data_IF_129703083964
#
_entry.id   IF_129703083964
#
_cell.length_a   1.000
_cell.length_b   1.000
_cell.length_c   1.000
_cell.angle_alpha   90.00
_cell.angle_beta   90.00
_cell.angle_gamma   90.00
#
_symmetry.space_group_name_H-M   'P 1'
#
loop_
_entity.id
_entity.type
_entity.pdbx_description
1 polymer ?
#
# COMPACT_ATOMS: atom_id res chain seq x y z
N UNK A 1 0.86 -16.66 12.35
CA UNK A 1 0.04 -16.94 11.51
C UNK A 1 -0.87 -17.62 10.71
N UNK A 2 -2.13 -17.54 10.75
CA UNK A 2 -3.21 -18.22 9.81
C UNK A 2 -2.79 -18.31 8.25
N UNK A 3 -2.33 -19.60 7.86
CA UNK A 3 -2.34 -19.82 6.76
C UNK A 3 -3.80 -19.91 5.65
N UNK A 4 -3.78 -19.82 4.48
CA UNK A 4 -4.96 -19.70 3.43
C UNK A 4 -4.89 -20.35 2.36
N UNK A 5 -5.20 -21.52 2.31
CA UNK A 5 -5.56 -21.83 0.77
C UNK A 5 -6.59 -20.87 -0.14
N UNK A 6 -5.90 -20.97 -1.47
CA UNK A 6 -6.78 -19.68 -2.62
C UNK A 6 -8.44 -20.35 -2.81
N UNK A 7 -8.55 -21.60 -2.15
CA UNK A 7 -10.39 -21.41 -2.13
C UNK A 7 -11.07 -20.98 -0.99
N UNK A 8 -10.28 -21.51 0.45
CA UNK A 8 -10.30 -20.15 1.32
C UNK A 8 -10.62 -19.10 1.66
N UNK A 9 -9.55 -18.61 0.63
CA UNK A 9 -9.42 -17.09 0.67
C UNK A 9 -10.65 -16.28 -0.50
N UNK A 10 -10.78 -17.27 -1.27
CA UNK A 10 -11.40 -16.67 -2.41
C UNK A 10 -13.30 -16.68 -1.43
N UNK A 11 -13.20 -17.54 -1.10
CA UNK A 11 -14.70 -18.04 0.12
C UNK A 11 -15.30 -16.83 1.11
N UNK A 12 -13.80 -16.65 1.62
CA UNK A 12 -13.91 -14.96 2.88
C UNK A 12 -14.38 -14.03 2.23
N UNK A 13 -13.73 -13.94 0.74
CA UNK A 13 -13.63 -12.58 0.01
C UNK A 13 -14.79 -12.44 -0.68
N UNK A 14 -15.57 -13.70 -0.69
CA UNK A 14 -17.29 -13.65 -1.56
C UNK A 14 -18.01 -13.02 -0.68
N UNK A 15 -18.23 -13.72 0.74
CA UNK A 15 -18.85 -13.66 2.34
C UNK A 15 -18.46 -12.26 2.42
N UNK A 16 -17.29 -11.76 2.63
CA UNK A 16 -17.07 -10.03 2.28
C UNK A 16 -17.96 -9.05 1.48
N UNK A 17 -17.97 -9.85 0.61
CA UNK A 17 -18.97 -8.77 -0.61
C UNK A 17 -20.09 -8.80 -0.52
N UNK A 18 -20.98 -10.12 0.54
CA UNK A 18 -22.11 -9.61 0.72
C UNK A 18 -22.03 -9.45 1.79
N UNK A 19 -21.62 -9.85 2.48
CA UNK A 19 -22.00 -8.28 4.05
C UNK A 19 -21.99 -6.90 3.58
N UNK A 20 -20.74 -6.47 2.68
CA UNK A 20 -21.02 -4.91 1.95
C UNK A 20 -22.00 -4.49 1.17
N UNK A 21 -22.92 -5.70 0.44
CA UNK A 21 -23.95 -6.02 0.15
C UNK A 21 -25.21 -5.77 1.43
N UNK A 22 -25.05 -5.93 2.48
CA UNK A 22 -25.70 -6.13 3.31
C UNK A 22 -26.90 -7.65 3.44
N UNK A 23 -26.21 -7.92 2.31
CA UNK A 23 -27.17 -9.82 2.24
C UNK A 23 -26.90 -10.50 3.98
N UNK A 24 -27.86 -10.88 4.30
CA UNK A 24 -27.93 -12.28 5.16
C UNK A 24 -26.63 -13.10 5.38
N UNK A 25 -26.63 -13.46 4.68
CA UNK A 25 -25.48 -14.88 4.62
C UNK A 25 -23.95 -13.62 4.22
N UNK A 26 -23.55 -12.59 4.09
CA UNK A 26 -22.56 -11.88 4.54
C UNK A 26 -21.67 -11.92 5.62
N UNK A 27 -20.59 -12.04 5.55
CA UNK A 27 -19.49 -11.92 7.10
C UNK A 27 -17.93 -11.10 6.45
N UNK A 28 -18.27 -9.96 7.37
CA UNK A 28 -17.19 -9.01 7.36
C UNK A 28 -15.88 -9.88 7.31
N UNK A 29 -14.93 -9.81 6.53
CA UNK A 29 -13.61 -10.77 6.35
C UNK A 29 -12.74 -9.59 7.37
N UNK A 30 -12.07 -11.06 8.41
CA UNK A 30 -10.77 -10.60 9.48
C UNK A 30 -9.82 -11.25 8.86
N UNK A 31 -8.64 -10.84 8.10
CA UNK A 31 -7.44 -11.19 8.01
C UNK A 31 -6.42 -10.72 8.56
N UNK A 32 -6.76 -9.98 9.32
CA UNK A 32 -5.54 -9.81 10.08
C UNK A 32 -4.16 -10.87 11.06
N UNK A 33 -3.31 -10.05 10.72
CA UNK A 33 -2.36 -11.26 10.42
C UNK A 33 -1.81 -12.46 9.62
N UNK A 34 -2.91 -12.31 8.66
CA UNK A 34 -2.70 -13.56 7.44
C UNK A 34 -1.23 -14.10 6.81
N UNK A 35 -1.38 -14.90 6.73
CA UNK A 35 -0.24 -15.42 5.81
C UNK A 35 -0.53 -15.55 4.40
N UNK A 36 -0.23 -14.70 3.35
CA UNK A 36 -0.37 -14.65 2.81
C UNK A 36 0.75 -14.55 1.08
N UNK A 37 2.01 -14.71 2.12
CA UNK A 37 3.17 -15.14 1.61
C UNK A 37 3.35 -15.69 0.17
N UNK A 38 4.08 -15.07 -0.84
CA UNK A 38 4.19 -15.95 -2.35
C UNK A 38 2.70 -16.45 -3.10
N UNK A 39 1.82 -16.02 -2.43
CA UNK A 39 0.65 -16.06 -3.21
C UNK A 39 0.54 -15.61 -4.64
N UNK A 40 -0.38 -15.87 -5.23
CA UNK A 40 -0.41 -15.12 -6.60
C UNK A 40 -2.00 -14.40 -6.56
N UNK A 41 -1.83 -13.54 -6.12
CA UNK A 41 -3.28 -12.61 -5.70
C UNK A 41 -3.53 -11.49 -6.36
N UNK A 42 -2.89 -11.97 -7.64
CA UNK A 42 -3.58 -10.76 -8.69
C UNK A 42 -4.57 -10.62 -9.12
N UNK A 43 -5.30 -9.61 -9.47
CA UNK A 43 -6.37 -9.10 -9.87
C UNK A 43 -7.76 -9.36 -8.67
N UNK A 44 -7.30 -9.96 -7.57
CA UNK A 44 -8.04 -10.21 -6.56
C UNK A 44 -8.71 -8.80 -5.70
N UNK A 45 -9.63 -8.78 -5.14
CA UNK A 45 -10.29 -7.39 -4.79
C UNK A 45 -10.36 -7.60 -3.48
N UNK A 46 -9.43 -6.99 -2.04
CA UNK A 46 -9.97 -7.05 -0.85
C UNK A 46 -10.32 -5.60 -0.30
N UNK A 47 -11.13 -4.93 -1.00
CA UNK A 47 -11.93 -3.82 -0.62
C UNK A 47 -12.34 -3.81 0.51
N UNK A 48 -11.66 -2.53 1.50
CA UNK A 48 -12.52 -2.08 2.60
C UNK A 48 -12.05 -3.69 3.63
N UNK A 49 -11.33 -4.80 3.58
CA UNK A 49 -10.72 -5.87 4.41
C UNK A 49 -9.98 -4.75 5.47
N UNK A 50 -9.73 -5.62 6.56
CA UNK A 50 -8.67 -5.55 7.70
C UNK A 50 -8.09 -6.51 7.66
N UNK A 51 -6.62 -5.79 7.20
CA UNK A 51 -5.21 -7.19 6.56
C UNK A 51 -4.35 -6.86 7.74
N UNK A 52 -4.22 -5.95 9.01
CA UNK A 52 -3.54 -5.06 9.45
C UNK A 52 -2.84 -6.21 10.37
N UNK A 53 -1.33 -5.95 9.91
CA UNK A 53 -0.19 -7.30 10.49
C UNK A 53 -0.51 -8.40 9.52
N UNK A 54 -0.92 -8.42 8.21
CA UNK A 54 -1.20 -9.61 7.38
C UNK A 54 0.36 -9.67 6.83
N UNK A 55 0.55 -10.67 6.26
CA UNK A 55 2.13 -11.17 5.61
C UNK A 55 1.97 -11.38 4.33
N UNK A 56 2.40 -10.16 3.63
CA UNK A 56 2.46 -10.19 1.65
C UNK A 56 3.54 -10.71 1.04
N UNK A 57 4.98 -10.81 2.34
CA UNK A 57 6.28 -11.10 1.56
C UNK A 57 6.44 -11.96 0.35
N UNK A 58 6.64 -11.24 -0.82
CA UNK A 58 7.04 -11.99 -2.17
C UNK A 58 5.76 -12.33 -2.51
N UNK A 59 4.46 -11.91 -2.24
CA UNK A 59 3.08 -12.20 -3.48
C UNK A 59 3.04 -11.31 -4.14
N UNK A 60 2.32 -11.73 -5.36
CA UNK A 60 1.75 -10.84 -6.54
C UNK A 60 0.53 -10.25 -6.55
N UNK A 61 0.29 -9.27 -5.98
CA UNK A 61 -0.60 -8.82 -5.96
C UNK A 61 -0.80 -7.61 -7.11
N UNK A 62 -0.30 -7.59 -8.53
CA UNK A 62 -0.63 -7.03 -9.13
C UNK A 62 -2.09 -6.74 -9.84
N UNK A 63 -2.80 -5.28 -10.00
CA UNK A 63 -3.70 -4.82 -10.36
C UNK A 63 -4.72 -5.60 -9.68
N UNK A 64 -4.96 -5.82 -8.14
CA UNK A 64 -5.27 -5.88 -7.06
C UNK A 64 -6.41 -4.59 -6.67
N UNK A 65 -7.12 -4.70 -5.83
CA UNK A 65 -7.91 -3.69 -5.68
C UNK A 65 -8.14 -3.89 -4.03
N UNK A 66 -6.90 -2.83 -3.32
CA UNK A 66 -6.62 -2.86 -2.16
C UNK A 66 -7.48 -1.37 -1.43
N UNK A 67 -8.38 -0.75 -2.39
CA UNK A 67 -8.53 0.35 -1.64
C UNK A 67 -9.34 0.21 -0.43
N UNK A 68 -9.62 1.32 -0.02
CA UNK A 68 -10.19 1.31 1.93
C UNK A 68 -9.61 0.16 2.95
N UNK A 69 -8.98 -0.71 2.59
CA UNK A 69 -7.76 -1.69 3.17
C UNK A 69 -7.26 -0.90 4.33
N UNK A 70 -7.29 -1.44 5.72
CA UNK A 70 -6.70 -1.15 6.60
C UNK A 70 -5.29 -2.21 6.65
N UNK A 71 -3.85 -1.96 6.32
CA UNK A 71 -2.72 -2.45 5.92
C UNK A 71 -2.29 -1.99 6.90
N UNK A 72 -2.01 -1.56 8.48
CA UNK A 72 -1.13 -1.03 9.11
C UNK A 72 -0.29 -2.26 9.54
N UNK A 73 0.87 -1.83 9.88
CA UNK A 73 1.91 -2.74 10.12
C UNK A 73 2.07 -4.19 9.53
N UNK A 74 1.43 -4.05 8.52
CA UNK A 74 1.72 -5.28 7.35
C UNK A 74 3.34 -5.25 6.56
N UNK A 75 3.53 -6.45 6.50
CA UNK A 75 4.96 -6.51 5.96
C UNK A 75 4.66 -7.03 4.41
N UNK A 76 5.29 -6.41 3.64
CA UNK A 76 5.23 -6.37 1.91
C UNK A 76 6.13 -5.97 1.14
N UNK A 77 7.18 -6.49 1.85
CA UNK A 77 8.71 -6.27 1.33
C UNK A 77 8.57 -7.44 -0.17
N UNK A 78 9.47 -6.85 -1.02
CA UNK A 78 9.56 -7.75 -1.91
C UNK A 78 7.84 -7.93 -2.72
N UNK A 79 7.18 -7.52 -2.50
CA UNK A 79 5.95 -8.00 -2.98
C UNK A 79 5.40 -7.18 -4.32
N UNK A 80 5.07 -8.17 -5.55
CA UNK A 80 4.53 -6.78 -6.61
C UNK A 80 3.30 -6.24 -6.15
N UNK A 81 3.24 -5.04 -5.93
CA UNK A 81 1.72 -4.42 -6.21
C UNK A 81 1.85 -3.38 -7.55
N UNK A 82 2.50 -4.02 -8.72
CA UNK A 82 2.36 -2.90 -9.47
C UNK A 82 0.82 -2.62 -10.65
N UNK A 83 0.55 -1.98 -10.95
CA UNK A 83 -1.08 -1.32 -11.27
C UNK A 83 -2.13 -1.56 -10.31
N UNK A 84 -1.50 -2.25 -9.10
CA UNK A 84 -2.51 -1.99 -7.84
C UNK A 84 -3.50 -0.83 -7.22
N UNK A 85 -4.64 -0.74 -7.04
CA UNK A 85 -5.34 0.11 -6.65
C UNK A 85 -5.15 0.34 -4.90
N UNK A 86 -4.36 1.36 -4.14
CA UNK A 86 -4.35 1.47 -3.06
C UNK A 86 -5.24 2.42 -2.39
N UNK A 87 -5.90 3.31 -3.07
CA UNK A 87 -6.40 4.78 -2.74
C UNK A 87 -7.62 4.65 -1.58
N UNK A 88 -7.10 5.74 -0.46
CA UNK A 88 -7.50 5.66 0.73
C UNK A 88 -7.26 4.67 1.98
N UNK A 89 -6.61 3.77 1.32
CA UNK A 89 -5.54 3.06 2.14
C UNK A 89 -5.39 3.16 3.56
N UNK A 90 -5.41 2.68 4.37
CA UNK A 90 -4.45 2.74 5.54
C UNK A 90 -3.51 1.56 5.48
N UNK A 91 -2.15 2.53 5.20
CA UNK A 91 -0.57 1.07 5.60
C UNK A 91 0.21 2.18 6.34
N UNK A 92 -0.05 2.51 7.71
CA UNK A 92 1.16 3.51 8.53
C UNK A 92 1.82 2.00 9.37
N UNK A 93 3.22 2.42 8.78
CA UNK A 93 4.35 1.90 9.82
C UNK A 93 4.31 0.38 9.26
N UNK A 94 3.74 0.46 7.91
CA UNK A 94 4.05 -1.29 7.03
C UNK A 94 5.43 -0.92 6.90
N UNK A 95 5.98 -2.36 6.13
CA UNK A 95 7.18 -2.49 5.72
C UNK A 95 7.02 -2.86 4.59
N UNK A 96 7.01 -1.73 3.21
CA UNK A 96 7.45 -1.68 2.00
C UNK A 96 9.08 -1.47 1.47
N UNK A 97 9.44 -2.94 2.21
CA UNK A 97 10.97 -2.64 1.98
C UNK A 97 11.23 -3.49 0.31
N UNK A 98 12.06 -2.84 -0.69
CA UNK A 98 12.20 -3.44 -2.21
C UNK A 98 10.82 -3.97 -2.88
N UNK A 99 9.62 -3.00 -2.72
CA UNK A 99 8.01 -3.22 -3.32
C UNK A 99 8.43 -2.82 -4.56
N UNK A 100 7.34 -3.29 -5.69
CA UNK A 100 7.21 -2.80 -6.57
C UNK A 100 6.05 -2.43 -6.85
N UNK A 101 5.49 -0.99 -7.21
CA UNK A 101 4.34 -0.03 -6.86
C UNK A 101 4.11 0.64 -8.30
N UNK A 102 4.87 0.56 -9.08
CA UNK A 102 5.04 0.79 -10.62
C UNK A 102 3.37 1.21 -10.98
N UNK A 103 3.17 2.62 -11.09
CA UNK A 103 2.00 2.73 -11.79
C UNK A 103 0.36 2.24 -10.74
N UNK A 104 1.18 2.06 -9.52
CA UNK A 104 -0.62 2.25 -8.67
C UNK A 104 -0.86 3.51 -8.11
N UNK A 105 -2.17 3.36 -7.77
CA UNK A 105 -2.51 4.19 -7.50
C UNK A 105 -2.73 3.88 -5.94
N UNK A 106 -1.90 4.97 -5.03
CA UNK A 106 -1.71 5.65 -3.65
C UNK A 106 -2.85 6.57 -3.44
N UNK A 107 -3.68 7.47 -4.30
CA UNK A 107 -3.98 8.71 -4.13
C UNK A 107 -4.89 8.63 -2.75
N UNK A 108 -4.21 9.48 -2.18
CA UNK A 108 -4.88 9.44 -0.37
C UNK A 108 -4.81 8.59 0.66
N UNK A 109 -4.01 7.85 0.15
CA UNK A 109 -3.25 6.63 1.28
C UNK A 109 -2.88 7.21 2.45
N UNK A 110 -2.73 6.34 3.67
CA UNK A 110 -1.57 7.05 4.75
C UNK A 110 -0.91 6.09 4.90
N UNK A 111 0.26 6.54 4.37
CA UNK A 111 1.70 5.76 4.90
C UNK A 111 2.77 6.56 5.43
N UNK A 112 2.19 7.09 6.83
CA UNK A 112 2.75 7.49 7.84
C UNK A 112 3.43 6.67 8.23
N UNK A 113 5.71 6.90 8.72
CA UNK A 113 6.14 6.10 9.09
C UNK A 113 6.21 4.77 8.76
N UNK A 114 5.68 4.67 6.76
CA UNK A 114 5.83 3.15 6.47
C UNK A 114 7.73 3.38 6.16
N UNK A 115 7.94 2.17 6.11
CA UNK A 115 9.72 1.69 5.17
C UNK A 115 9.38 1.43 4.10
N UNK A 116 9.74 2.47 2.76
CA UNK A 116 10.31 2.03 1.65
C UNK A 116 11.48 2.33 0.87
N UNK A 117 12.09 1.58 1.34
CA UNK A 117 13.86 1.18 0.99
C UNK A 117 13.85 0.79 -0.46
N UNK A 118 14.40 1.08 -1.19
CA UNK A 118 14.72 1.05 -2.38
C UNK A 118 13.22 0.19 -3.13
N UNK A 119 12.31 0.71 -2.99
CA UNK A 119 11.13 0.57 -3.52
C UNK A 119 10.76 1.29 -5.18
N UNK A 120 10.12 0.60 -5.83
CA UNK A 120 9.93 1.25 -7.40
C UNK A 120 8.55 1.84 -7.76
N UNK A 121 8.48 2.94 -6.86
CA UNK A 121 7.46 3.97 -6.86
C UNK A 121 7.63 4.84 -8.60
N UNK A 122 8.10 4.15 -9.15
CA UNK A 122 7.73 5.07 -10.75
C UNK A 122 6.41 5.18 -11.33
N UNK A 123 6.23 5.94 -11.79
CA UNK A 123 4.27 6.38 -12.35
C UNK A 123 3.49 6.55 -11.55
N UNK A 124 4.16 6.15 -9.67
CA UNK A 124 2.95 5.82 -8.65
C UNK A 124 2.29 7.11 -9.00
N UNK A 125 1.09 7.41 -8.45
CA UNK A 125 -0.20 8.27 -8.19
C UNK A 125 -0.33 8.50 -6.98
N UNK A 126 0.33 9.31 -5.73
CA UNK A 126 0.86 9.50 -4.63
C UNK A 126 -0.41 11.08 -4.29
N UNK A 127 -0.97 11.35 -5.03
CA UNK A 127 -1.85 12.66 -4.75
C UNK A 127 -2.60 12.40 -3.36
N UNK A 128 -2.07 13.63 -2.51
CA UNK A 128 -2.57 13.97 -1.28
C UNK A 128 -2.57 13.06 -0.58
N UNK A 129 -1.61 11.89 -0.68
CA UNK A 129 -1.00 10.97 0.49
C UNK A 129 -0.23 11.47 1.44
N UNK A 130 -0.59 11.32 2.79
CA UNK A 130 0.01 11.10 3.72
C UNK A 130 1.78 10.06 3.93
N UNK A 131 2.59 10.97 3.88
CA UNK A 131 3.71 10.31 4.01
C UNK A 131 4.68 10.74 4.63
N UNK A 132 4.26 11.26 5.95
CA UNK A 132 4.84 12.13 7.31
C UNK A 132 5.60 10.83 7.41
N UNK A 133 7.05 11.36 8.11
CA UNK A 133 7.76 10.00 8.57
C UNK A 133 8.33 9.16 8.03
N UNK A 134 8.03 8.82 6.85
CA UNK A 134 8.53 7.59 5.89
C UNK A 134 9.64 7.62 5.20
N UNK A 135 10.24 6.67 5.42
CA UNK A 135 11.49 6.47 4.55
C UNK A 135 11.51 6.02 3.09
N UNK A 136 11.83 7.08 2.56
CA UNK A 136 11.63 6.74 0.94
C UNK A 136 13.77 6.29 0.25
N UNK A 137 13.82 5.96 1.23
CA UNK A 137 15.71 6.24 0.86
C UNK A 137 15.91 4.92 -0.42
N UNK A 138 16.58 5.88 -1.51
CA UNK A 138 16.88 4.80 -2.53
C UNK A 138 15.53 4.77 -3.13
N UNK A 139 14.54 5.24 -3.17
CA UNK A 139 13.06 4.69 -4.11
C UNK A 139 13.44 5.32 -5.52
N UNK A 140 12.91 4.89 -6.15
CA UNK A 140 12.84 5.16 -7.66
C UNK A 140 11.29 5.76 -7.88
N UNK A 141 11.35 7.11 -8.07
CA UNK A 141 9.95 8.05 -8.16
C UNK A 141 9.69 8.66 -8.94
N UNK A 142 10.40 8.02 -10.31
CA UNK A 142 10.60 8.91 -11.94
C UNK A 142 9.04 8.71 -12.37
N UNK A 143 8.75 9.65 -12.76
CA UNK A 143 7.12 9.73 -13.34
C UNK A 143 6.25 10.41 -11.92
N UNK A 144 6.38 10.27 -10.70
CA UNK A 144 5.12 9.63 -10.01
C UNK A 144 4.70 11.19 -9.77
N UNK A 145 3.39 11.39 -9.06
CA UNK A 145 2.31 12.33 -8.92
C UNK A 145 2.38 12.28 -7.31
N UNK A 146 3.25 13.24 -6.74
CA UNK A 146 3.33 13.21 -5.10
C UNK A 146 2.36 14.51 -5.06
N UNK A 147 1.43 15.48 -6.18
CA UNK A 147 1.36 16.39 -5.92
C UNK A 147 0.13 16.64 -4.88
N UNK A 148 -0.05 17.61 -4.07
CA UNK A 148 -0.23 18.03 -2.27
C UNK A 148 -0.39 16.75 -1.29
N UNK A 149 0.65 16.00 -1.59
CA UNK A 149 1.25 15.19 -0.30
C UNK A 149 1.37 15.62 0.09
N UNK A 150 1.61 14.91 1.66
CA UNK A 150 2.26 15.55 2.84
C UNK A 150 3.97 14.87 3.18
N UNK A 151 4.79 15.61 3.17
CA UNK A 151 6.34 15.18 2.80
C UNK A 151 6.91 15.39 4.12
N UNK A 152 6.21 15.76 5.42
CA UNK A 152 6.86 16.23 6.72
C UNK A 152 8.04 15.38 7.03
N UNK A 153 8.88 15.34 7.53
CA UNK A 153 10.19 14.48 7.72
C UNK A 153 10.03 13.24 7.39
N UNK A 154 9.91 13.23 5.96
CA UNK A 154 10.17 12.15 5.19
C UNK A 154 11.99 12.22 4.76
N UNK A 155 12.81 10.81 4.59
CA UNK A 155 13.73 10.68 4.06
C UNK A 155 13.69 10.04 2.55
N UNK A 156 13.95 11.23 1.74
CA UNK A 156 14.35 11.00 0.30
C UNK A 156 16.50 11.02 -0.11
N UNK A 157 16.92 10.72 1.26
CA UNK A 157 18.09 10.37 0.71
C UNK A 157 18.40 9.21 -0.65
N UNK A 158 19.21 9.23 -1.71
CA UNK A 158 19.21 8.73 -2.54
C UNK A 158 18.04 8.38 -3.58
N UNK A 159 16.80 9.37 -3.37
CA UNK A 159 15.70 8.64 -4.13
C UNK A 159 15.95 9.52 -5.37
N UNK A 160 15.42 8.46 -6.43
CA UNK A 160 15.00 9.06 -8.02
C UNK A 160 13.90 10.25 -7.85
N UNK A 161 13.65 11.40 -7.97
CA UNK A 161 12.60 11.96 -8.37
C UNK A 161 12.95 12.79 -9.72
N UNK A 162 13.38 12.16 -10.78
CA UNK A 162 13.05 12.38 -12.35
C UNK A 162 11.89 13.01 -12.68
N UNK A 163 12.00 13.73 -13.37
CA UNK A 163 10.28 13.99 -13.77
C UNK A 163 8.91 13.86 -13.18
N UNK A 164 9.58 14.19 -11.43
CA UNK A 164 8.32 13.89 -10.47
C UNK A 164 7.43 15.11 -10.34
N UNK A 165 6.08 14.97 -9.91
CA UNK A 165 5.33 15.94 -9.73
C UNK A 165 5.04 16.41 -8.53
N UNK A 166 5.68 17.71 -7.85
CA UNK A 166 5.45 17.99 -6.71
C UNK A 166 5.00 19.13 -6.31
N UNK A 167 4.25 19.12 -7.31
CA UNK A 167 3.01 20.66 -6.81
C UNK A 167 1.82 20.39 -5.65
N UNK A 168 2.39 21.69 -4.71
CA UNK A 168 1.21 21.50 -3.71
C UNK A 168 1.88 20.44 -2.53
N UNK A 169 3.10 19.83 -2.67
CA UNK A 169 3.31 19.68 -1.56
C UNK A 169 3.74 20.00 -0.09
N UNK A 170 3.84 19.65 0.94
CA UNK A 170 3.98 20.61 2.04
C UNK A 170 5.20 20.15 2.23
N UNK A 171 5.99 21.03 2.48
CA UNK A 171 7.60 21.32 2.58
C UNK A 171 7.90 20.28 3.94
N UNK A 172 9.10 20.19 3.98
CA UNK A 172 10.59 19.32 5.31
C UNK A 172 10.01 20.70 6.01
N UNK A 173 9.69 20.30 7.16
CA UNK A 173 10.30 21.69 8.19
C UNK A 173 11.90 21.81 8.11
N UNK A 174 12.25 22.81 7.88
CA UNK A 174 13.28 23.16 7.88
C UNK A 174 13.85 23.15 9.25
N UNK A 175 14.54 22.34 9.67
CA UNK A 175 15.13 23.00 10.98
C UNK A 175 16.00 24.14 10.70
N UNK A 176 15.83 24.74 11.00
CA UNK A 176 16.67 26.06 11.46
C UNK A 176 17.76 25.80 12.64
N UNK A 177 18.92 25.33 12.16
CA UNK A 177 19.97 25.37 12.99
C UNK A 177 20.17 26.76 13.47
#
# INVERSE_FOLDING_TARGET
MKKYTELELKNILEKHFLWLAEDPNGVEADLRGADLRELDLSWYNFYGIDLRGANFYGANLSNANLSMTDLSGAILCEANLSEANLREAEVRGADLNEINLRGANLSRTDLSGAILYGADLSEVNLKGADLRGASLIGAELRGADLSEADLRGVDLSEANLSETNLYGVYPRENKED
#
